data_IF_302735663438
#
_entry.id   IF_302735663438
#
_cell.length_a   1.000
_cell.length_b   1.000
_cell.length_c   1.000
_cell.angle_alpha   90.00
_cell.angle_beta   90.00
_cell.angle_gamma   90.00
#
_symmetry.space_group_name_H-M   'P 1'
#
loop_
_entity.id
_entity.type
_entity.pdbx_description
1 polymer ?
#
# COMPACT_ATOMS: atom_id res chain seq x y z
N UNK A 1 5.47 16.30 0.60
CA UNK A 1 4.91 14.76 0.90
C UNK A 1 3.66 14.73 0.63
N UNK A 2 3.08 13.57 0.46
CA UNK A 2 1.60 13.39 0.69
C UNK A 2 0.36 14.08 1.79
N UNK A 3 -0.58 14.48 1.69
CA UNK A 3 -1.22 14.85 2.67
C UNK A 3 -1.68 14.12 3.59
N UNK A 4 -1.70 14.23 4.78
CA UNK A 4 -1.94 13.15 5.45
C UNK A 4 -4.02 12.85 5.67
N UNK A 5 -4.71 13.82 4.50
CA UNK A 5 -6.09 13.72 4.42
C UNK A 5 -6.41 12.54 3.21
N UNK A 6 -4.93 12.46 2.17
CA UNK A 6 -5.30 11.43 1.59
C UNK A 6 -4.92 10.40 1.70
N UNK A 7 -3.78 10.11 2.80
CA UNK A 7 -3.14 9.25 3.58
C UNK A 7 -4.47 8.35 4.43
N UNK A 8 -5.33 9.40 5.09
CA UNK A 8 -6.18 8.79 5.73
C UNK A 8 -7.70 8.22 4.74
N UNK A 9 -7.53 8.99 3.41
CA UNK A 9 -9.12 8.08 2.33
C UNK A 9 -8.39 6.88 2.30
N UNK A 10 -7.26 6.60 2.24
CA UNK A 10 -7.10 5.22 1.33
C UNK A 10 -7.52 4.29 2.21
N UNK A 11 -7.67 4.87 3.29
CA UNK A 11 -8.28 3.62 4.65
C UNK A 11 -7.63 2.16 4.58
N UNK A 12 -6.03 2.46 4.65
CA UNK A 12 -4.92 1.47 4.57
C UNK A 12 -4.92 0.95 5.61
N UNK A 13 -4.61 1.82 6.56
CA UNK A 13 -4.37 1.71 8.07
C UNK A 13 -5.01 2.46 9.22
N UNK A 14 -5.81 1.56 9.47
CA UNK A 14 -7.08 2.22 10.53
C UNK A 14 -6.60 3.15 11.92
N UNK A 15 -5.86 3.01 12.42
CA UNK A 15 -4.94 3.36 14.00
C UNK A 15 -5.00 4.80 13.33
N UNK A 16 -5.15 5.69 14.53
CA UNK A 16 -5.05 7.10 14.60
C UNK A 16 -3.54 6.96 14.37
N UNK A 17 -3.56 8.57 13.58
CA UNK A 17 -1.87 8.43 13.79
C UNK A 17 -1.79 9.70 14.50
N UNK A 18 -0.60 9.65 15.30
CA UNK A 18 -0.63 10.94 16.51
C UNK A 18 0.80 11.88 15.57
N UNK A 19 1.59 11.10 15.18
CA UNK A 19 2.68 11.58 14.49
C UNK A 19 2.84 11.46 12.50
N UNK A 20 2.59 12.19 11.91
CA UNK A 20 3.04 11.92 10.28
C UNK A 20 3.94 12.61 10.03
N UNK A 21 4.94 11.72 9.52
CA UNK A 21 6.18 12.47 8.85
C UNK A 21 6.14 11.55 6.99
N UNK A 22 6.66 12.69 6.19
CA UNK A 22 7.01 12.16 5.29
C UNK A 22 7.98 13.11 4.48
N UNK A 23 8.61 12.42 3.00
CA UNK A 23 9.68 13.27 2.26
C UNK A 23 9.42 12.88 1.08
N UNK A 24 10.43 13.50 0.07
CA UNK A 24 10.59 13.06 -1.42
C UNK A 24 9.20 12.56 -2.24
N UNK A 25 8.44 13.81 -2.05
CA UNK A 25 7.29 14.25 -2.72
C UNK A 25 7.30 14.28 -4.45
N UNK A 26 7.01 12.87 -4.85
CA UNK A 26 6.99 13.24 -7.03
C UNK A 26 5.57 13.07 -6.88
N UNK A 27 5.05 14.20 -7.78
CA UNK A 27 3.82 13.87 -8.34
C UNK A 27 3.90 14.33 -10.08
N UNK A 28 2.63 13.66 -10.84
CA UNK A 28 2.25 14.27 -12.06
C UNK A 28 1.66 13.40 -13.03
N UNK A 29 1.56 13.39 -13.86
CA UNK A 29 0.93 12.89 -15.06
C UNK A 29 1.71 11.92 -15.80
N UNK A 30 1.08 10.70 -15.84
CA UNK A 30 1.60 9.38 -16.45
C UNK A 30 0.92 9.61 -17.75
N UNK A 31 1.13 9.58 -18.84
CA UNK A 31 -0.02 9.87 -19.62
C UNK A 31 -1.48 10.38 -19.88
N UNK A 32 -2.24 9.67 -18.90
CA UNK A 32 -3.32 10.22 -18.90
C UNK A 32 -4.05 9.50 -17.14
N UNK A 33 -2.87 9.40 -16.78
CA UNK A 33 -3.20 9.15 -14.89
C UNK A 33 -2.31 9.91 -14.13
N UNK A 34 -2.82 11.06 -13.76
CA UNK A 34 -2.91 11.61 -12.25
C UNK A 34 -1.99 10.73 -11.51
N UNK A 35 -1.01 10.90 -10.57
CA UNK A 35 0.03 10.12 -9.27
C UNK A 35 0.29 11.05 -8.60
N UNK A 36 0.57 10.67 -7.29
CA UNK A 36 1.55 10.88 -6.09
C UNK A 36 2.04 10.38 -5.64
N UNK A 37 3.34 10.76 -5.06
CA UNK A 37 4.31 9.57 -4.38
C UNK A 37 4.70 10.07 -3.05
N UNK A 38 4.79 9.31 -2.04
CA UNK A 38 6.30 9.81 -1.39
C UNK A 38 6.89 9.17 -0.03
N UNK A 39 7.65 9.06 0.57
CA UNK A 39 7.93 8.09 1.96
C UNK A 39 7.48 8.74 2.95
N UNK A 40 6.74 7.56 3.37
CA UNK A 40 6.19 8.21 4.66
C UNK A 40 6.29 7.35 5.88
N UNK A 41 6.48 7.57 7.33
CA UNK A 41 6.33 7.78 8.42
C UNK A 41 5.22 8.00 9.53
N UNK A 42 4.01 6.80 9.38
CA UNK A 42 3.14 7.41 10.62
C UNK A 42 3.50 6.68 11.82
N UNK A 43 2.99 7.04 12.91
CA UNK A 43 3.04 6.58 14.21
C UNK A 43 1.98 7.11 15.50
N UNK A 44 2.04 5.95 16.30
CA UNK A 44 0.62 6.18 16.99
C UNK A 44 1.27 6.39 18.55
N UNK A 45 0.84 7.05 19.80
CA UNK A 45 1.62 6.80 20.92
C UNK A 45 0.95 5.94 21.68
N UNK A 46 0.99 4.83 22.29
CA UNK A 46 1.03 3.91 23.09
C UNK A 46 1.55 4.36 24.03
N UNK A 47 0.41 4.69 25.27
CA UNK A 47 0.42 4.56 26.71
C UNK A 47 0.57 3.50 27.68
N UNK A 48 1.57 2.64 28.42
CA UNK A 48 0.87 1.83 29.63
C UNK A 48 1.58 2.50 31.02
N UNK A 49 0.34 1.41 31.78
CA UNK A 49 0.59 2.09 32.99
C UNK A 49 0.81 0.41 34.23
N UNK A 50 2.19 0.47 34.68
CA UNK A 50 2.15 -0.67 35.44
C UNK A 50 1.41 -0.89 36.55
N UNK A 51 1.86 -2.00 37.03
CA UNK A 51 0.57 -2.68 38.77
C UNK A 51 0.97 -1.36 39.72
N UNK A 52 2.41 -0.71 39.41
CA UNK A 52 2.22 0.24 40.41
C UNK A 52 2.20 2.13 39.84
N UNK A 53 1.81 1.65 39.21
CA UNK A 53 1.21 3.23 38.41
C UNK A 53 2.00 3.87 37.80
N UNK A 54 3.61 3.57 37.40
CA UNK A 54 4.21 3.86 36.63
C UNK A 54 3.77 3.59 35.17
N UNK A 55 3.63 5.25 34.35
CA UNK A 55 3.64 5.30 33.22
C UNK A 55 4.73 5.41 32.23
N UNK A 56 4.32 4.31 31.20
CA UNK A 56 5.61 4.29 30.33
C UNK A 56 4.66 4.66 28.89
N UNK A 57 5.51 5.75 27.84
CA UNK A 57 5.38 5.75 26.62
C UNK A 57 5.84 4.97 25.26
N UNK A 58 5.51 5.03 24.34
CA UNK A 58 6.40 4.61 23.42
C UNK A 58 5.89 5.24 21.54
N UNK A 59 6.58 5.03 21.24
CA UNK A 59 6.21 5.48 19.60
C UNK A 59 5.90 3.79 19.09
N UNK A 60 4.91 3.70 18.49
CA UNK A 60 4.69 2.20 17.71
C UNK A 60 4.68 2.88 16.10
N UNK A 61 5.21 2.54 15.41
CA UNK A 61 5.05 2.40 13.79
C UNK A 61 3.77 1.87 13.37
N UNK A 62 3.24 3.04 12.62
CA UNK A 62 1.91 2.68 11.78
C UNK A 62 2.44 1.88 10.61
N UNK A 63 2.90 2.74 9.46
CA UNK A 63 3.40 2.28 8.55
C UNK A 63 4.73 3.05 8.20
N UNK A 64 5.94 2.43 7.41
CA UNK A 64 7.05 3.55 7.00
C UNK A 64 7.07 2.71 6.02
N UNK A 65 7.89 3.91 4.83
CA UNK A 65 8.31 3.13 3.49
C UNK A 65 7.33 3.74 2.18
N UNK A 66 6.91 3.65 0.87
CA UNK A 66 6.57 4.68 -0.25
C UNK A 66 4.71 3.81 0.09
N UNK A 67 4.53 5.07 0.04
CA UNK A 67 3.12 5.50 -0.45
C UNK A 67 2.64 6.20 -1.43
N UNK A 68 1.72 5.64 -2.12
CA UNK A 68 1.90 6.48 -3.88
C UNK A 68 -0.06 5.93 -4.16
N UNK A 69 -0.61 7.17 -4.79
CA UNK A 69 -2.10 6.99 -5.41
C UNK A 69 -1.94 7.27 -7.03
N UNK A 70 -2.82 6.90 -7.15
CA UNK A 70 -3.10 6.62 -8.87
C UNK A 70 -4.72 6.67 -9.21
N UNK A 71 -4.65 7.87 -10.19
CA UNK A 71 -6.08 8.01 -10.34
C UNK A 71 -6.29 7.03 -11.35
N UNK A 72 -7.77 5.94 -10.83
CA UNK A 72 -8.51 5.00 -11.67
C UNK A 72 -9.48 5.40 -12.51
N UNK A 73 -9.58 4.64 -13.07
CA UNK A 73 -10.29 5.23 -14.74
C UNK A 73 -11.42 4.58 -14.18
N UNK A 74 -12.09 4.75 -12.93
CA UNK A 74 -13.39 4.14 -12.61
C UNK A 74 -13.87 4.59 -11.10
N UNK A 75 -14.95 5.19 -11.19
CA UNK A 75 -15.96 5.52 -9.91
C UNK A 75 -16.06 4.15 -9.58
N UNK A 76 -15.88 4.11 -8.05
CA UNK A 76 -15.88 3.14 -7.04
C UNK A 76 -17.12 3.26 -5.71
N UNK A 77 -17.90 2.80 -6.22
CA UNK A 77 -19.39 2.55 -5.52
C UNK A 77 -18.36 1.66 -3.97
N UNK A 78 -17.87 0.81 -3.81
CA UNK A 78 -17.38 0.30 -2.60
C UNK A 78 -15.89 0.18 -2.87
N UNK A 79 -15.68 0.21 -1.47
CA UNK A 79 -14.05 -0.11 -1.18
C UNK A 79 -13.77 -1.61 -1.30
N UNK A 80 -12.72 -1.96 -2.00
CA UNK A 80 -11.91 -3.06 -2.05
C UNK A 80 -10.19 -2.83 -1.07
N UNK A 81 -9.70 -3.64 -0.64
CA UNK A 81 -8.83 -3.89 0.22
C UNK A 81 -7.90 -5.24 -0.31
N UNK A 82 -6.60 -5.15 -0.64
CA UNK A 82 -5.45 -5.94 -0.06
C UNK A 82 -4.79 -6.13 0.37
N UNK A 83 -4.31 -7.10 0.97
CA UNK A 83 -3.55 -6.83 2.45
C UNK A 83 -2.59 -8.55 1.83
N UNK A 84 -1.72 -8.13 2.60
CA UNK A 84 -0.36 -9.64 2.65
C UNK A 84 -0.99 -10.47 3.21
N UNK A 85 -0.95 -11.45 2.58
CA UNK A 85 -1.54 -12.47 3.37
C UNK A 85 -0.28 -12.94 3.98
N UNK A 86 -0.27 -12.79 5.40
CA UNK A 86 0.77 -12.93 6.88
C UNK A 86 0.22 -14.15 7.54
N UNK A 87 -0.85 -14.68 7.17
CA UNK A 87 -1.18 -15.95 8.47
C UNK A 87 -0.78 -17.09 7.69
N UNK A 88 -0.58 -17.57 6.26
CA UNK A 88 0.48 -18.89 5.54
C UNK A 88 1.97 -19.05 6.16
N UNK A 89 2.38 -17.54 6.26
CA UNK A 89 3.78 -17.15 6.68
C UNK A 89 4.06 -18.13 8.17
N UNK A 90 2.90 -17.95 9.39
CA UNK A 90 2.86 -18.36 10.81
C UNK A 90 2.86 -19.72 11.24
N UNK A 91 1.22 -20.29 10.17
CA UNK A 91 0.55 -21.64 10.04
C UNK A 91 0.85 -22.24 9.18
N UNK A 92 2.04 -23.58 9.30
CA UNK A 92 2.81 -24.22 8.23
C UNK A 92 1.04 -24.86 7.59
N UNK A 93 1.64 -25.09 6.19
CA UNK A 93 1.07 -26.28 5.46
C UNK A 93 -0.17 -27.00 6.30
N UNK A 94 -1.48 -27.03 5.77
CA UNK A 94 -2.73 -28.06 6.95
C UNK A 94 -3.06 -27.15 7.75
N UNK A 95 -4.23 -26.32 7.23
CA UNK A 95 -5.55 -26.05 8.18
C UNK A 95 -5.87 -24.66 8.81
N UNK A 96 -6.46 -24.36 8.34
CA UNK A 96 -7.55 -23.45 8.52
C UNK A 96 -7.75 -22.44 7.42
N UNK A 97 -8.58 -23.05 6.40
CA UNK A 97 -9.51 -22.47 5.19
C UNK A 97 -10.37 -21.06 6.60
N UNK A 98 -9.60 -19.41 6.23
CA UNK A 98 -10.63 -18.31 6.06
C UNK A 98 -11.55 -18.21 7.10
N UNK A 99 -11.43 -18.64 8.40
CA UNK A 99 -12.77 -18.62 8.64
C UNK A 99 -12.98 -16.76 9.98
N UNK A 100 -11.16 -16.68 10.24
CA UNK A 100 -11.01 -15.40 11.14
C UNK A 100 -10.01 -15.00 10.79
N UNK A 101 -10.23 -14.32 9.80
CA UNK A 101 -9.28 -12.91 9.35
C UNK A 101 -10.30 -11.51 9.26
N UNK A 102 -10.32 -10.95 10.45
CA UNK A 102 -10.96 -9.83 11.19
C UNK A 102 -10.35 -9.35 9.79
N UNK A 103 -11.00 -8.54 8.78
CA UNK A 103 -10.76 -7.74 7.72
C UNK A 103 -11.67 -5.91 7.98
N UNK A 104 -11.75 -5.15 7.56
CA UNK A 104 -12.48 -4.27 7.22
C UNK A 104 -14.07 -4.17 6.41
N UNK A 105 -13.93 -5.55 6.04
CA UNK A 105 -14.73 -5.27 5.12
C UNK A 105 -15.39 -7.36 5.20
N UNK A 106 -16.11 -7.51 4.74
CA UNK A 106 -16.27 -9.05 4.45
C UNK A 106 -14.89 -9.66 3.16
N UNK A 107 -15.00 -10.53 3.62
CA UNK A 107 -13.61 -11.24 2.49
C UNK A 107 -13.95 -11.81 1.04
N UNK A 108 -13.50 -11.50 0.42
CA UNK A 108 -13.97 -11.75 -0.87
C UNK A 108 -12.41 -12.83 -1.33
N UNK A 109 -13.00 -14.37 -1.95
CA UNK A 109 -12.29 -15.26 -2.23
C UNK A 109 -12.20 -15.07 -3.81
N UNK A 110 -10.96 -15.57 -4.68
CA UNK A 110 -11.06 -15.33 -5.68
C UNK A 110 -10.06 -17.01 -6.55
N UNK A 111 -10.14 -16.77 -7.59
CA UNK A 111 -9.90 -18.05 -7.82
C UNK A 111 -8.08 -18.37 -8.28
N UNK A 112 -7.32 -17.05 -8.41
CA UNK A 112 -6.11 -17.11 -8.77
C UNK A 112 -5.18 -17.49 -7.16
N UNK A 113 -5.32 -18.66 -7.69
CA UNK A 113 -4.23 -19.70 -6.87
C UNK A 113 -2.82 -19.06 -5.60
N UNK A 114 -2.20 -18.30 -6.99
CA UNK A 114 -1.02 -17.56 -6.38
C UNK A 114 -1.51 -16.66 -5.90
N UNK A 115 -2.21 -15.69 -6.12
CA UNK A 115 -2.40 -14.68 -5.63
C UNK A 115 -3.26 -14.49 -4.38
N UNK A 116 -3.91 -15.85 -3.92
CA UNK A 116 -4.75 -16.16 -2.59
C UNK A 116 -3.78 -16.49 -1.77
N UNK A 117 -2.45 -17.13 -2.49
CA UNK A 117 -1.34 -17.64 -1.44
C UNK A 117 -0.54 -16.05 -0.70
N UNK A 118 -0.41 -15.11 -1.76
CA UNK A 118 -0.21 -13.91 -1.73
C UNK A 118 -0.64 -12.61 -0.99
N UNK A 119 -2.19 -12.63 -1.20
CA UNK A 119 -2.93 -11.95 -0.52
C UNK A 119 -4.17 -12.22 0.02
N UNK A 120 -4.65 -11.11 0.81
CA UNK A 120 -6.46 -11.78 0.85
C UNK A 120 -6.91 -10.49 0.84
N UNK A 121 -8.27 -10.11 0.52
CA UNK A 121 -9.12 -9.31 -0.23
C UNK A 121 -10.14 -9.34 0.93
N UNK A 122 -10.66 -7.72 0.74
CA UNK A 122 -11.67 -7.84 1.65
C UNK A 122 -12.31 -6.54 1.08
N UNK A 123 -13.71 -6.42 0.56
CA UNK A 123 -14.44 -5.74 0.13
C UNK A 123 -16.11 -5.33 0.16
N UNK A 124 -16.69 -3.98 0.64
CA UNK A 124 -17.66 -4.16 0.81
C UNK A 124 -18.97 -3.82 -0.32
N UNK A 125 -17.77 -4.60 -1.96
CA UNK A 125 -18.97 -4.95 -2.76
C UNK A 125 -18.18 -6.13 -3.12
N UNK A 126 -18.48 -7.16 -3.31
CA UNK A 126 -17.41 -8.23 -3.48
C UNK A 126 -17.82 -8.94 -5.57
N UNK A 127 -19.03 -7.87 -5.83
CA UNK A 127 -19.04 -7.65 -7.41
C UNK A 127 -17.71 -6.94 -8.00
N UNK A 128 -18.12 -5.91 -7.64
CA UNK A 128 -17.31 -4.84 -7.97
C UNK A 128 -15.66 -5.15 -7.68
N UNK A 129 -15.44 -5.73 -6.08
CA UNK A 129 -14.10 -5.86 -6.00
C UNK A 129 -13.49 -6.80 -7.33
N UNK A 130 -14.16 -8.04 -8.11
CA UNK A 130 -13.79 -9.21 -8.74
C UNK A 130 -13.75 -8.39 -10.33
N UNK A 131 -14.76 -7.19 -11.00
CA UNK A 131 -14.11 -6.14 -11.64
C UNK A 131 -12.71 -5.43 -11.73
N UNK A 132 -12.74 -5.27 -10.69
CA UNK A 132 -11.28 -4.46 -10.16
C UNK A 132 -10.38 -5.26 -10.25
N UNK A 133 -10.48 -6.69 -9.56
CA UNK A 133 -9.14 -7.47 -9.52
C UNK A 133 -9.36 -8.55 -10.57
N UNK A 134 -8.89 -8.01 -11.48
CA UNK A 134 -8.89 -8.77 -13.05
C UNK A 134 -7.39 -9.45 -13.13
N UNK A 135 -7.75 -10.68 -13.50
CA UNK A 135 -6.31 -11.70 -13.87
C UNK A 135 -4.94 -10.74 -13.97
N UNK A 136 -5.53 -9.70 -15.08
CA UNK A 136 -4.03 -8.92 -15.29
C UNK A 136 -3.58 -8.12 -13.64
N UNK A 137 -4.48 -7.64 -13.66
CA UNK A 137 -4.37 -6.63 -12.42
C UNK A 137 -3.79 -7.96 -11.12
N UNK A 138 -4.48 -8.97 -10.45
CA UNK A 138 -3.66 -10.15 -9.87
C UNK A 138 -2.31 -10.33 -10.37
N UNK A 139 -1.91 -10.13 -11.47
CA UNK A 139 -0.76 -10.59 -11.74
C UNK A 139 0.31 -9.55 -11.69
N UNK A 140 -0.26 -8.08 -12.02
CA UNK A 140 0.45 -6.90 -11.84
C UNK A 140 1.18 -6.80 -10.33
N UNK A 141 -0.23 -6.96 -9.32
CA UNK A 141 0.33 -7.07 -7.81
C UNK A 141 1.40 -8.08 -7.65
N UNK A 142 1.63 -9.39 -7.98
CA UNK A 142 2.12 -10.07 -7.74
C UNK A 142 3.45 -9.58 -8.45
N UNK A 143 3.83 -9.10 -9.03
CA UNK A 143 5.19 -8.91 -9.95
C UNK A 143 5.21 -7.65 -9.09
N UNK A 144 4.94 -6.81 -8.73
CA UNK A 144 5.26 -5.46 -7.73
C UNK A 144 5.76 -6.43 -6.50
N UNK A 145 5.02 -6.94 -5.98
CA UNK A 145 5.14 -7.97 -4.74
C UNK A 145 6.67 -8.64 -5.14
N UNK A 146 6.97 -9.33 -5.92
CA UNK A 146 7.89 -9.84 -6.49
C UNK A 146 9.46 -9.13 -6.59
N UNK A 147 8.98 -7.83 -7.09
CA UNK A 147 10.34 -7.15 -7.48
C UNK A 147 10.80 -6.11 -6.44
N UNK A 148 9.55 -5.83 -4.85
CA UNK A 148 10.58 -4.99 -4.04
C UNK A 148 10.31 -5.79 -2.97
N UNK A 149 10.16 -7.27 -2.82
CA UNK A 149 10.37 -8.16 -1.54
C UNK A 149 9.90 -7.48 -0.78
N UNK A 150 8.54 -7.04 -0.60
CA UNK A 150 8.33 -6.37 0.63
C UNK A 150 6.54 -6.85 0.55
N UNK A 151 6.18 -6.16 1.97
CA UNK A 151 4.63 -5.85 2.60
C UNK A 151 4.14 -5.19 1.43
N UNK A 152 3.09 -5.25 0.88
CA UNK A 152 2.84 -4.35 -0.39
C UNK A 152 0.96 -4.52 -0.13
N UNK A 153 0.30 -3.34 0.41
CA UNK A 153 -0.97 -3.06 0.25
C UNK A 153 -1.58 -2.21 -0.37
N UNK A 154 -2.81 -2.75 -0.86
CA UNK A 154 -3.55 -1.82 -2.02
C UNK A 154 -4.71 -1.77 -2.00
N UNK A 155 -5.18 -0.52 -1.97
CA UNK A 155 -6.97 -0.26 -1.71
C UNK A 155 -7.58 0.68 -2.90
N UNK A 156 -8.92 0.15 -3.18
CA UNK A 156 -9.60 1.12 -4.39
C UNK A 156 -11.02 1.69 -3.53
N UNK A 157 -10.97 3.22 -3.38
CA UNK A 157 -12.04 3.95 -2.94
C UNK A 157 -11.82 5.35 -3.86
N UNK A 158 -13.18 5.36 -3.70
CA UNK A 158 -13.61 6.54 -4.55
C UNK A 158 -13.07 6.30 -5.98
N UNK A 159 -12.48 7.52 -6.88
CA UNK A 159 -11.47 7.23 -8.07
C UNK A 159 -10.28 6.56 -7.86
N UNK A 160 -9.87 6.49 -6.69
CA UNK A 160 -8.32 6.06 -6.97
C UNK A 160 -7.81 4.78 -6.20
N UNK A 161 -6.80 4.21 -7.09
CA UNK A 161 -6.35 2.96 -6.20
C UNK A 161 -4.82 3.53 -5.32
N UNK A 162 -4.91 3.24 -4.56
CA UNK A 162 -3.61 3.44 -3.24
C UNK A 162 -2.68 2.27 -3.09
N UNK A 163 -1.79 2.58 -3.16
CA UNK A 163 -0.62 1.47 -3.06
C UNK A 163 0.68 1.55 -1.78
N UNK A 164 0.64 0.76 -0.75
CA UNK A 164 1.72 1.43 0.21
C UNK A 164 2.81 -0.14 0.61
N UNK A 165 3.91 0.29 0.39
CA UNK A 165 4.91 -0.57 0.01
C UNK A 165 5.87 -0.61 1.42
N UNK A 166 5.72 -1.79 2.29
CA UNK A 166 6.40 -1.70 3.74
C UNK A 166 7.72 -1.28 3.68
N UNK A 167 8.85 -0.30 3.88
CA UNK A 167 10.46 -0.26 3.98
C UNK A 167 10.57 -0.26 5.58
N UNK A 168 11.54 -0.78 6.03
CA UNK A 168 12.04 -1.11 7.04
C UNK A 168 13.12 0.47 7.34
N UNK A 169 13.75 0.44 5.78
CA UNK A 169 15.16 1.37 5.99
C UNK A 169 14.25 2.77 5.06
N UNK A 170 14.99 3.85 5.09
CA UNK A 170 14.87 4.99 4.71
C UNK A 170 14.88 4.28 3.06
N UNK A 171 14.72 4.59 2.07
CA UNK A 171 14.75 3.91 0.81
C UNK A 171 15.60 5.01 -0.09
N UNK A 172 16.13 6.15 0.49
CA UNK A 172 17.08 6.83 0.16
C UNK A 172 18.13 7.42 0.41
N UNK A 173 18.20 6.85 1.49
CA UNK A 173 19.40 7.38 2.52
C UNK A 173 20.78 6.29 2.13
N UNK A 174 21.48 7.59 1.38
CA UNK A 174 22.78 6.84 0.77
C UNK A 174 24.09 6.13 2.67
N UNK A 175 24.50 5.24 2.68
CA UNK A 175 25.53 5.51 4.12
C UNK A 175 26.53 6.45 4.12
N UNK A 176 26.25 7.75 4.61
CA UNK A 176 26.83 9.21 4.54
C UNK A 176 28.25 8.15 5.56
N UNK A 177 29.35 8.48 4.52
CA UNK A 177 30.42 8.27 4.80
C UNK A 177 31.38 9.71 3.19
N UNK A 178 31.65 11.01 3.43
CA UNK A 178 32.44 11.35 2.44
C UNK A 178 31.60 12.54 1.11
N UNK A 179 31.87 13.53 1.26
CA UNK A 179 31.53 14.81 0.39
C UNK A 179 30.72 14.16 -0.83
N UNK A 180 30.33 15.45 -1.28
CA UNK A 180 29.84 15.62 -2.70
C UNK A 180 28.02 15.05 -3.32
N UNK A 181 27.41 15.96 -3.47
CA UNK A 181 26.28 15.23 -3.81
C UNK A 181 26.19 14.35 -4.93
N UNK A 182 25.81 12.82 -4.26
CA UNK A 182 26.04 11.73 -4.72
C UNK A 182 25.25 11.46 -6.10
N UNK A 183 25.40 10.60 -6.89
CA UNK A 183 25.02 9.72 -7.58
C UNK A 183 23.61 8.72 -7.29
N UNK A 184 23.72 8.34 -5.90
CA UNK A 184 22.80 7.81 -4.93
C UNK A 184 21.48 8.05 -4.99
N UNK A 185 21.70 9.36 -4.91
CA UNK A 185 20.22 10.46 -5.17
C UNK A 185 19.45 10.45 -5.97
N UNK A 186 20.09 10.16 -7.35
CA UNK A 186 19.78 10.02 -8.61
C UNK A 186 19.54 8.71 -9.03
N UNK A 187 20.05 7.33 -8.06
CA UNK A 187 19.70 6.12 -8.16
C UNK A 187 18.11 5.99 -7.86
N UNK A 188 18.06 6.86 -6.74
CA UNK A 188 16.84 6.49 -5.62
C UNK A 188 16.19 6.92 -6.41
N UNK A 189 15.87 8.45 -6.79
CA UNK A 189 14.98 9.43 -7.73
C UNK A 189 14.26 8.51 -9.28
N UNK A 190 15.25 7.93 -9.93
CA UNK A 190 15.07 6.83 -11.11
C UNK A 190 13.94 5.35 -10.05
N UNK A 191 14.86 5.18 -8.61
CA UNK A 191 13.96 3.90 -8.61
C UNK A 191 12.31 4.35 -8.36
N UNK A 192 12.55 5.68 -7.68
CA UNK A 192 10.90 6.25 -7.63
C UNK A 192 9.70 6.27 -8.62
N UNK A 193 10.34 7.00 -9.40
CA UNK A 193 10.07 6.87 -10.42
C UNK A 193 9.76 5.62 -11.82
N UNK A 194 10.68 4.74 -11.30
CA UNK A 194 10.01 3.43 -11.82
C UNK A 194 9.05 2.14 -11.07
N UNK A 195 8.95 3.07 -10.17
CA UNK A 195 7.84 1.98 -8.91
C UNK A 195 6.35 3.18 -9.54
N UNK A 196 6.65 4.39 -9.95
CA UNK A 196 5.32 4.69 -10.24
C UNK A 196 4.83 4.09 -11.72
N UNK A 197 6.16 4.53 -12.34
CA UNK A 197 6.31 3.88 -14.11
C UNK A 197 5.11 1.98 -13.90
N UNK A 198 6.07 1.82 -13.05
CA UNK A 198 5.46 -0.11 -13.19
C UNK A 198 4.05 -0.14 -12.11
N UNK A 199 3.95 0.57 -11.14
CA UNK A 199 2.30 0.74 -10.67
C UNK A 199 1.44 1.31 -11.73
N UNK A 200 1.58 2.28 -12.42
CA UNK A 200 0.55 2.66 -13.29
C UNK A 200 0.58 2.03 -14.90
N UNK A 201 1.42 0.97 -15.57
CA UNK A 201 1.73 0.21 -16.31
C UNK A 201 0.88 -0.69 -16.18
N UNK A 202 1.89 -1.31 -14.82
CA UNK A 202 1.05 -3.07 -14.51
C UNK A 202 -0.32 -3.11 -14.30
N UNK A 203 -0.97 -2.05 -13.71
CA UNK A 203 -2.24 -1.86 -13.18
C UNK A 203 -3.06 -1.56 -14.28
N UNK A 204 -2.60 -1.54 -15.60
CA UNK A 204 -3.39 -0.64 -16.83
C UNK A 204 -4.50 0.29 -16.37
N UNK A 205 -3.62 1.31 -15.29
CA UNK A 205 -4.41 2.75 -15.20
C UNK A 205 -4.74 3.35 -16.57
N UNK A 206 -3.47 3.71 -17.53
CA UNK A 206 -4.47 4.05 -18.54
C UNK A 206 -5.50 3.45 -19.63
N UNK A 207 -5.89 2.78 -19.24
CA UNK A 207 -7.17 1.85 -19.84
C UNK A 207 -8.03 2.40 -19.62
N UNK A 208 -8.73 3.45 -20.82
CA UNK A 208 -9.70 4.29 -20.53
C UNK A 208 -10.89 3.83 -21.13
N UNK A 209 -11.42 2.49 -20.37
CA UNK A 209 -12.84 1.86 -21.19
C UNK A 209 -14.36 2.31 -20.26
N UNK A 210 -13.92 3.05 -19.35
CA UNK A 210 -14.84 3.80 -18.56
C UNK A 210 -15.16 5.27 -18.60
N UNK A 211 -16.06 5.73 -18.85
CA UNK A 211 -16.77 7.20 -18.60
C UNK A 211 -16.86 7.54 -17.30
N UNK A 212 -16.35 8.10 -16.46
CA UNK A 212 -16.51 9.22 -15.00
C UNK A 212 -17.42 10.32 -15.28
N UNK A 213 -18.46 10.19 -14.39
CA UNK A 213 -19.64 10.91 -14.34
C UNK A 213 -19.68 12.20 -13.28
#
# INVERSE_FOLDING_TARGET
>A
MIDSSVYAQSDLFRKSVDRYKGDDLVQGVLDKTDFECSELHTQYKEVTTDSKGRRQERWVTIFKGLFFHADFNKDFIGRTYVSPDTAERLLGKFGRRFQKISGPAPLVVLENVEFEKAFVVHATDQIEARYILTPTIMEAMLRIKQLYDCQVHFSFVGSRVYCALGMNKALFEPKLFGPVIKLHEMEDMYHLFKVNEVIIRELNLNTRIWTKV
#
